data_IF_857737041568
#
_entry.id   IF_857737041568
#
_cell.length_a   1.000
_cell.length_b   1.000
_cell.length_c   1.000
_cell.angle_alpha   90.00
_cell.angle_beta   90.00
_cell.angle_gamma   90.00
#
_symmetry.space_group_name_H-M   'P 1'
#
loop_
_entity.id
_entity.type
_entity.pdbx_description
1 polymer ?
#
# COMPACT_ATOMS: atom_id res chain seq x y z
N UNK A 1 -0.63 -12.90 -23.98
CA UNK A 1 -1.04 -14.00 -25.57
C UNK A 1 -0.68 -14.96 -25.23
N UNK A 2 -1.32 -16.06 -25.95
CA UNK A 2 -1.09 -17.39 -25.68
C UNK A 2 0.54 -17.90 -26.66
N UNK A 3 0.91 -17.91 -25.43
CA UNK A 3 2.68 -18.69 -26.19
C UNK A 3 3.14 -19.62 -25.34
N UNK A 4 3.24 -21.36 -26.09
CA UNK A 4 3.22 -21.97 -25.80
C UNK A 4 5.37 -21.92 -25.27
N UNK A 5 5.63 -22.28 -24.07
CA UNK A 5 6.66 -21.79 -23.29
C UNK A 5 6.83 -23.73 -22.82
N UNK A 6 7.60 -23.83 -23.60
CA UNK A 6 8.86 -25.12 -23.25
C UNK A 6 9.04 -25.00 -21.93
N UNK A 7 9.08 -25.88 -21.52
CA UNK A 7 9.59 -25.98 -19.81
C UNK A 7 10.44 -27.08 -19.13
N UNK A 8 11.69 -26.45 -18.69
CA UNK A 8 12.56 -27.45 -18.18
C UNK A 8 12.11 -28.32 -17.46
N UNK A 9 11.83 -29.76 -17.47
CA UNK A 9 11.29 -30.74 -16.41
C UNK A 9 11.45 -30.78 -14.62
N UNK A 10 12.97 -29.72 -14.73
CA UNK A 10 13.22 -29.90 -13.71
C UNK A 10 13.22 -28.59 -12.75
N UNK A 11 12.20 -28.06 -12.90
CA UNK A 11 11.65 -26.26 -12.75
C UNK A 11 10.47 -26.12 -12.58
N UNK A 12 9.91 -26.17 -11.53
CA UNK A 12 8.79 -26.01 -10.99
C UNK A 12 8.08 -24.09 -11.35
N UNK A 13 7.12 -24.36 -12.44
CA UNK A 13 6.55 -22.84 -12.31
C UNK A 13 5.43 -22.88 -11.48
N UNK A 14 4.50 -21.72 -11.15
CA UNK A 14 3.57 -21.09 -10.79
C UNK A 14 3.07 -20.44 -11.62
N UNK A 15 1.84 -20.38 -12.10
CA UNK A 15 0.99 -19.19 -12.79
C UNK A 15 -0.07 -18.59 -11.68
N UNK A 16 0.24 -16.97 -11.31
CA UNK A 16 0.35 -16.43 -10.93
C UNK A 16 -1.15 -15.96 -11.45
N UNK A 17 -2.23 -15.42 -10.96
CA UNK A 17 -3.33 -14.26 -11.58
C UNK A 17 -2.91 -12.31 -10.70
N UNK A 18 -2.89 -11.81 -11.97
CA UNK A 18 -2.29 -10.86 -11.39
C UNK A 18 -3.66 -10.35 -10.12
N UNK A 19 -3.44 -9.26 -9.25
CA UNK A 19 -4.21 -8.48 -8.38
C UNK A 19 -4.34 -7.59 -8.90
N UNK A 20 -6.41 -7.10 -9.19
CA UNK A 20 -6.81 -6.12 -9.08
C UNK A 20 -6.41 -5.14 -8.11
N UNK A 21 -5.94 -3.97 -8.35
CA UNK A 21 -5.91 -2.83 -6.87
C UNK A 21 -6.93 -1.91 -7.64
N UNK A 22 -7.79 -1.12 -7.02
CA UNK A 22 -8.71 -0.39 -7.00
C UNK A 22 -8.18 0.82 -6.63
N UNK A 23 -8.42 2.25 -7.53
CA UNK A 23 -8.06 3.77 -7.34
C UNK A 23 -7.92 4.59 -5.72
N UNK A 24 -8.85 3.51 -4.83
CA UNK A 24 -8.81 3.75 -3.45
C UNK A 24 -8.01 3.08 -2.60
N UNK A 25 -7.36 1.83 -3.45
CA UNK A 25 -7.28 1.04 -2.63
C UNK A 25 -4.95 1.02 -2.67
N UNK A 26 -4.62 0.14 -1.59
CA UNK A 26 -3.49 -0.33 -2.23
C UNK A 26 -3.27 -1.41 -1.22
N UNK A 27 -2.07 -2.15 -2.15
CA UNK A 27 -1.15 -3.91 -2.32
C UNK A 27 -0.24 -3.58 -1.21
N UNK A 28 -0.12 -4.15 0.48
CA UNK A 28 1.11 -4.87 0.77
C UNK A 28 1.77 -5.79 0.41
N UNK A 29 2.99 -5.67 -0.24
CA UNK A 29 3.63 -6.52 -1.20
C UNK A 29 4.97 -6.85 -0.03
N UNK A 30 5.42 -8.28 -0.20
CA UNK A 30 6.51 -7.99 0.69
C UNK A 30 7.36 -9.21 -0.03
N UNK A 31 8.62 -9.00 0.14
CA UNK A 31 9.95 -9.20 -1.03
C UNK A 31 10.37 -10.42 -0.03
N UNK A 32 10.08 -11.76 0.06
CA UNK A 32 10.39 -13.15 0.68
C UNK A 32 11.55 -13.34 0.85
N UNK A 33 12.62 -12.75 0.29
CA UNK A 33 14.06 -13.04 0.29
C UNK A 33 14.70 -12.17 1.26
N UNK A 34 14.32 -10.51 0.88
CA UNK A 34 14.90 -9.80 1.80
C UNK A 34 14.06 -9.45 2.86
N UNK A 35 12.44 -9.80 3.05
CA UNK A 35 12.21 -9.05 4.41
C UNK A 35 11.42 -8.06 4.10
N UNK A 36 11.24 -7.18 3.24
CA UNK A 36 11.42 -5.80 2.90
C UNK A 36 9.79 -5.30 1.89
N UNK A 37 9.21 -4.91 2.66
CA UNK A 37 7.77 -4.53 2.16
C UNK A 37 7.24 -2.96 2.13
N UNK A 38 6.79 -3.14 0.74
CA UNK A 38 6.53 -2.48 -0.02
C UNK A 38 4.88 -1.75 -0.16
N UNK A 39 4.67 -0.64 -0.50
CA UNK A 39 3.10 -0.73 -0.92
C UNK A 39 3.33 -0.28 -2.14
N UNK A 40 2.11 -0.83 -2.79
CA UNK A 40 1.98 -0.10 -4.34
C UNK A 40 0.54 0.12 -4.52
N UNK A 41 0.05 1.52 -5.00
CA UNK A 41 -1.29 1.97 -4.85
C UNK A 41 -1.57 2.38 -6.60
N UNK A 42 -2.68 2.59 -6.61
CA UNK A 42 -3.78 3.03 -7.76
C UNK A 42 -4.33 2.19 -8.83
N UNK A 43 -4.92 1.98 -9.55
CA UNK A 43 -5.97 1.41 -10.37
C UNK A 43 -4.65 0.56 -11.51
N UNK A 44 -4.28 -0.41 -10.73
CA UNK A 44 -3.25 -1.13 -11.54
C UNK A 44 -3.46 -2.30 -11.78
N UNK A 45 -3.05 -3.41 -12.59
CA UNK A 45 -3.50 -5.10 -12.07
C UNK A 45 -1.70 -5.03 -11.92
N UNK A 46 -1.62 -5.85 -10.72
CA UNK A 46 -0.10 -6.16 -9.88
C UNK A 46 0.14 -7.53 -10.02
N UNK A 47 1.46 -7.37 -10.83
CA UNK A 47 1.90 -8.61 -10.93
C UNK A 47 3.26 -9.31 -10.14
N UNK A 48 2.70 -9.53 -8.99
CA UNK A 48 3.67 -10.61 -8.47
C UNK A 48 4.97 -10.78 -8.85
N UNK A 49 6.29 -11.09 -8.35
CA UNK A 49 7.93 -11.37 -8.73
C UNK A 49 8.01 -12.29 -8.12
N UNK A 50 8.76 -13.23 -8.39
CA UNK A 50 8.76 -14.28 -8.26
C UNK A 50 9.40 -14.37 -6.26
N UNK A 51 9.38 -13.59 -5.53
CA UNK A 51 9.75 -13.49 -4.95
C UNK A 51 8.67 -12.90 -3.55
N UNK A 52 8.08 -12.34 -4.50
CA UNK A 52 6.76 -10.92 -4.15
C UNK A 52 5.99 -12.01 -3.29
N UNK A 53 5.53 -11.71 -2.33
CA UNK A 53 3.79 -11.78 -1.21
C UNK A 53 3.18 -11.17 -1.38
N UNK A 54 2.23 -11.13 -1.54
CA UNK A 54 0.87 -10.01 -1.05
C UNK A 54 0.48 -10.72 -0.37
N UNK A 55 0.58 -9.13 0.76
CA UNK A 55 -0.03 -9.65 2.31
C UNK A 55 -1.82 -9.16 2.34
N UNK A 56 -1.51 -8.47 1.93
CA UNK A 56 -2.87 -7.45 2.11
C UNK A 56 -3.21 -6.34 0.74
N UNK A 57 -4.70 -5.99 0.60
CA UNK A 57 -5.16 -5.22 -0.31
C UNK A 57 -5.78 -3.98 1.17
N UNK A 58 -5.78 -2.84 1.18
CA UNK A 58 -6.33 -2.13 2.07
C UNK A 58 -6.46 -0.70 1.08
N UNK A 59 -7.96 -0.40 2.21
CA UNK A 59 -8.40 0.75 1.59
C UNK A 59 -7.09 2.21 1.91
N UNK A 60 -7.22 3.31 0.86
CA UNK A 60 -6.32 4.21 1.15
C UNK A 60 -7.35 5.03 2.61
N UNK A 61 -6.34 6.14 2.95
CA UNK A 61 -7.54 7.02 4.40
C UNK A 61 -7.80 8.16 3.27
N UNK A 62 -8.37 8.28 3.29
CA UNK A 62 -9.25 9.70 3.09
C UNK A 62 -9.82 10.46 3.62
N UNK A 63 -9.03 12.07 3.70
CA UNK A 63 -9.51 12.80 4.51
C UNK A 63 -10.03 14.41 3.76
N UNK A 64 -11.24 14.62 4.44
CA UNK A 64 -11.95 15.53 4.28
C UNK A 64 -11.56 16.81 4.24
N UNK A 65 -12.05 18.02 3.65
CA UNK A 65 -11.94 19.40 4.17
C UNK A 65 -11.43 19.75 5.35
N UNK A 66 -12.32 19.06 6.71
CA UNK A 66 -12.37 19.58 7.75
C UNK A 66 -11.57 18.54 8.58
N UNK A 67 -10.59 17.69 7.90
CA UNK A 67 -10.36 16.40 8.93
C UNK A 67 -8.74 16.74 8.59
N UNK A 68 -7.80 16.08 9.99
CA UNK A 68 -6.51 15.75 9.36
C UNK A 68 -6.16 14.40 9.85
N UNK A 69 -4.90 13.72 9.97
CA UNK A 69 -4.53 12.44 10.51
C UNK A 69 -2.75 12.68 11.04
N UNK A 70 -2.41 12.02 12.42
CA UNK A 70 -1.32 12.25 12.56
C UNK A 70 -0.94 10.84 11.86
N UNK A 71 0.61 11.10 11.42
CA UNK A 71 1.13 9.97 10.80
C UNK A 71 2.66 9.70 11.15
N UNK A 72 3.00 8.60 11.97
CA UNK A 72 4.20 8.17 12.83
C UNK A 72 5.22 7.17 12.67
N UNK A 73 6.42 7.66 11.87
CA UNK A 73 7.27 6.69 11.19
C UNK A 73 7.76 5.65 12.77
N UNK A 74 7.75 4.88 12.48
CA UNK A 74 8.10 3.64 13.84
C UNK A 74 9.50 3.57 13.95
N UNK A 75 10.20 3.41 12.78
CA UNK A 75 11.61 3.27 12.47
C UNK A 75 11.89 4.21 12.72
N UNK A 76 11.82 5.42 12.22
CA UNK A 76 12.56 6.58 12.79
C UNK A 76 12.10 7.44 13.91
N UNK A 77 10.43 7.57 14.66
CA UNK A 77 10.10 8.43 15.46
C UNK A 77 9.34 9.55 14.94
N UNK A 78 9.74 9.98 13.36
CA UNK A 78 9.40 11.36 12.86
C UNK A 78 7.97 11.04 12.62
N UNK A 79 7.45 12.23 12.97
CA UNK A 79 5.87 12.49 13.14
C UNK A 79 5.59 13.25 12.46
N UNK A 80 4.12 13.28 11.11
CA UNK A 80 4.06 14.04 9.84
C UNK A 80 2.56 14.49 10.64
N UNK A 81 1.67 15.22 10.17
CA UNK A 81 0.51 15.73 9.86
C UNK A 81 -0.05 16.03 8.59
N UNK A 82 -0.87 15.17 8.13
CA UNK A 82 -1.96 15.25 7.04
C UNK A 82 -2.90 16.39 6.92
N UNK A 83 -3.04 17.04 6.42
CA UNK A 83 -4.71 17.61 6.41
C UNK A 83 -5.36 17.60 4.94
N UNK A 84 -6.90 17.09 5.19
CA UNK A 84 -7.31 17.12 4.04
C UNK A 84 -7.88 18.55 3.45
N UNK A 85 -8.67 18.71 2.07
CA UNK A 85 -8.94 17.41 1.19
C UNK A 85 -7.80 16.50 1.00
N UNK A 86 -7.69 15.14 1.10
CA UNK A 86 -6.72 14.30 0.07
C UNK A 86 -6.95 12.67 0.50
N UNK A 87 -6.28 11.92 -0.01
CA UNK A 87 -6.04 10.53 -0.09
C UNK A 87 -4.71 10.33 0.35
N UNK A 88 -4.65 9.28 1.12
CA UNK A 88 -3.05 9.56 1.36
C UNK A 88 -2.91 7.76 1.43
N UNK A 89 -1.66 7.00 1.44
CA UNK A 89 -1.14 5.75 1.34
C UNK A 89 -0.07 5.90 2.56
N UNK A 90 -0.47 5.51 3.88
CA UNK A 90 0.49 5.57 4.74
C UNK A 90 1.77 5.07 4.30
N UNK A 91 2.97 4.85 4.68
CA UNK A 91 4.32 4.08 4.39
C UNK A 91 4.10 2.77 5.61
N UNK A 92 4.80 1.79 5.21
CA UNK A 92 4.67 0.42 5.25
C UNK A 92 4.80 0.71 6.87
N UNK A 93 5.98 1.46 7.17
CA UNK A 93 5.65 1.46 8.72
C UNK A 93 5.26 2.71 9.59
N UNK A 94 4.78 3.35 8.84
CA UNK A 94 3.71 4.59 9.95
C UNK A 94 2.80 4.27 10.78
N UNK A 95 2.57 4.25 11.66
CA UNK A 95 1.48 4.41 12.80
C UNK A 95 0.56 5.16 12.81
N UNK A 96 -0.84 4.71 12.47
CA UNK A 96 -1.94 5.99 12.92
C UNK A 96 -2.68 6.20 14.45
N UNK A 97 -1.63 7.23 15.24
CA UNK A 97 -1.77 6.69 17.15
C UNK A 97 -3.96 7.29 17.26
N UNK A 98 -4.12 7.97 16.50
CA UNK A 98 -5.45 8.89 16.70
C UNK A 98 -6.73 8.83 15.80
N UNK A 99 -5.89 7.99 14.37
CA UNK A 99 -6.87 7.75 13.51
C UNK A 99 -6.87 9.03 12.80
N UNK A 100 -8.57 9.26 12.11
CA UNK A 100 -8.93 10.53 11.15
C UNK A 100 -9.53 11.48 12.29
N UNK A 101 -9.04 12.92 12.41
CA UNK A 101 -9.38 13.69 13.49
C UNK A 101 -10.08 14.97 12.85
N UNK A 102 -10.92 15.85 13.44
CA UNK A 102 -11.50 16.75 13.47
C UNK A 102 -10.48 18.11 13.58
N UNK A 103 -10.50 19.01 12.23
CA UNK A 103 -9.51 20.28 12.09
C UNK A 103 -11.12 21.25 13.38
N UNK A 104 -10.09 21.98 13.55
CA UNK A 104 -10.33 22.89 14.50
C UNK A 104 -10.08 24.44 13.37
N UNK A 105 -10.93 24.94 13.33
CA UNK A 105 -10.90 26.78 12.02
C UNK A 105 -10.77 27.49 13.22
N UNK A 106 -9.62 28.66 13.70
CA UNK A 106 -9.76 29.64 14.32
C UNK A 106 -10.38 30.93 13.21
N UNK A 107 -11.49 31.50 13.71
CA UNK A 107 -12.01 32.72 13.02
C UNK A 107 -11.07 34.20 13.74
N UNK A 108 -10.31 34.40 12.57
CA UNK A 108 -9.37 35.63 12.71
C UNK A 108 -10.24 36.72 12.56
#
# INVERSE_FOLDING_TARGET
GPGAVQLNPFKSKEWRKAVIIDPLQYAVVQDTLTAVVRHVSGSQLLFLGAYDNLRTVNPKVVLEKDEYLRLVDKTSGEERVEQGPRTIVPSPFDLLPDGIQKAVFLDH
#
